data_IF_336401988595
#
_entry.id   IF_336401988595
#
_cell.length_a   1.000
_cell.length_b   1.000
_cell.length_c   1.000
_cell.angle_alpha   90.00
_cell.angle_beta   90.00
_cell.angle_gamma   90.00
#
_symmetry.space_group_name_H-M   'P 1'
#
loop_
_entity.id
_entity.type
_entity.pdbx_description
1 polymer ?
#
# COMPACT_ATOMS: atom_id res chain seq x y z
N UNK A 1 -3.20 31.47 -9.73
CA UNK A 1 -4.42 30.59 -9.73
C UNK A 1 -5.50 30.13 -9.40
N UNK A 2 -6.76 30.52 -9.81
CA UNK A 2 -7.84 30.12 -8.88
C UNK A 2 -8.55 29.51 -9.20
N UNK A 3 -8.82 28.56 -9.96
CA UNK A 3 -9.46 27.14 -10.14
C UNK A 3 -9.47 26.03 -9.20
N UNK A 4 -11.17 25.48 -9.36
CA UNK A 4 -11.43 24.97 -8.31
C UNK A 4 -10.69 23.15 -8.14
N UNK A 5 -9.98 23.19 -6.77
CA UNK A 5 -9.61 21.42 -7.27
C UNK A 5 -10.39 20.76 -6.42
N UNK A 6 -10.56 19.26 -6.51
CA UNK A 6 -11.80 18.59 -6.52
C UNK A 6 -12.07 17.22 -7.65
N UNK A 7 -13.32 16.65 -7.38
CA UNK A 7 -14.18 15.64 -8.25
C UNK A 7 -14.82 16.19 -9.51
N UNK A 8 -14.63 16.57 -10.66
CA UNK A 8 -14.99 16.59 -11.77
C UNK A 8 -15.85 15.53 -12.48
N UNK A 9 -16.97 15.88 -12.97
CA UNK A 9 -17.84 14.83 -13.93
C UNK A 9 -17.75 15.51 -15.44
N UNK A 10 -17.40 15.04 -16.44
CA UNK A 10 -17.99 14.85 -17.93
C UNK A 10 -19.10 14.03 -18.18
N UNK A 11 -20.06 15.16 -18.73
CA UNK A 11 -21.06 14.31 -18.93
C UNK A 11 -21.60 14.61 -20.38
N UNK A 12 -21.93 13.40 -20.95
CA UNK A 12 -22.26 13.84 -22.59
C UNK A 12 -23.82 12.80 -23.37
N UNK A 13 -24.30 13.88 -23.98
CA UNK A 13 -25.65 12.73 -24.37
C UNK A 13 -25.57 13.08 -25.56
N UNK A 14 -26.15 12.42 -26.75
CA UNK A 14 -26.19 11.75 -27.72
C UNK A 14 -27.51 11.52 -28.26
N UNK A 15 -28.45 11.41 -29.13
CA UNK A 15 -29.86 10.79 -29.38
C UNK A 15 -30.24 9.74 -28.18
N UNK A 16 -30.06 8.27 -28.12
CA UNK A 16 -30.14 7.72 -26.98
C UNK A 16 -29.00 6.84 -25.93
N UNK A 17 -27.99 7.86 -26.09
CA UNK A 17 -26.47 7.29 -25.80
C UNK A 17 -26.41 8.41 -24.75
N UNK A 18 -26.37 8.63 -23.36
CA UNK A 18 -25.36 9.11 -22.40
C UNK A 18 -25.03 8.36 -21.87
N UNK A 19 -23.60 9.16 -21.75
CA UNK A 19 -22.13 8.78 -20.47
C UNK A 19 -21.76 9.50 -19.87
N UNK A 20 -21.01 9.29 -18.46
CA UNK A 20 -20.30 10.26 -17.93
C UNK A 20 -18.89 9.88 -17.16
N UNK A 21 -18.24 10.57 -17.00
CA UNK A 21 -16.81 10.10 -16.42
C UNK A 21 -16.15 10.93 -15.70
N UNK A 22 -15.61 10.54 -13.97
CA UNK A 22 -15.04 11.47 -13.45
C UNK A 22 -13.80 11.35 -13.32
N UNK A 23 -12.97 12.73 -12.70
CA UNK A 23 -12.00 12.81 -12.83
C UNK A 23 -11.59 13.74 -12.00
N UNK A 24 -10.37 13.78 -11.28
CA UNK A 24 -9.73 14.47 -10.24
C UNK A 24 -9.12 15.91 -10.63
N UNK A 25 -9.38 16.66 -10.30
CA UNK A 25 -8.37 17.89 -10.26
C UNK A 25 -8.11 18.22 -9.14
N UNK A 26 -6.32 18.42 -8.89
CA UNK A 26 -5.52 18.56 -7.93
C UNK A 26 -3.96 19.39 -8.41
N UNK A 27 -3.91 20.42 -7.16
CA UNK A 27 -2.48 20.85 -7.67
C UNK A 27 -1.09 19.97 -7.50
N UNK A 28 -0.91 19.04 -8.75
CA UNK A 28 -0.01 18.57 -8.98
C UNK A 28 1.23 18.73 -9.69
N UNK A 29 2.46 18.51 -8.50
CA UNK A 29 3.72 18.60 -8.90
C UNK A 29 4.26 16.79 -9.29
N UNK A 30 4.55 17.15 -10.13
CA UNK A 30 4.96 15.69 -11.03
C UNK A 30 6.22 15.33 -10.47
N UNK A 31 6.07 13.56 -10.41
CA UNK A 31 6.89 13.01 -9.70
C UNK A 31 8.22 12.81 -11.09
N UNK A 32 9.63 12.74 -10.36
CA UNK A 32 10.43 12.83 -11.29
C UNK A 32 10.96 11.02 -11.08
N UNK A 33 10.55 10.33 -10.35
CA UNK A 33 10.69 8.78 -10.13
C UNK A 33 9.84 8.43 -10.28
N UNK A 34 9.60 6.80 -9.62
CA UNK A 34 9.36 5.73 -9.32
C UNK A 34 9.64 4.98 -8.42
N UNK A 35 8.91 4.27 -7.97
CA UNK A 35 9.91 2.94 -6.63
C UNK A 35 8.80 1.77 -7.66
N UNK A 36 9.35 0.94 -6.59
CA UNK A 36 9.04 -0.81 -7.58
C UNK A 36 9.34 -1.61 -6.08
N UNK A 37 8.71 -2.37 -5.66
CA UNK A 37 8.42 -3.53 -4.84
C UNK A 37 9.32 -4.76 -5.25
N UNK A 38 10.25 -5.99 -5.71
CA UNK A 38 10.11 -7.06 -5.95
C UNK A 38 9.24 -7.77 -5.41
N UNK A 39 8.57 -9.08 -6.27
CA UNK A 39 8.00 -9.81 -5.70
C UNK A 39 8.55 -10.71 -4.28
N UNK A 40 7.70 -10.72 -3.01
CA UNK A 40 8.41 -11.65 -2.03
C UNK A 40 7.63 -12.95 -2.88
N UNK A 41 8.41 -13.86 -2.42
CA UNK A 41 8.94 -15.47 -2.89
C UNK A 41 8.95 -16.23 -1.50
N UNK A 42 9.22 -15.78 -0.84
CA UNK A 42 9.03 -16.55 0.38
C UNK A 42 7.99 -17.14 1.41
N UNK A 43 7.53 -17.39 2.14
CA UNK A 43 6.35 -17.83 2.58
C UNK A 43 7.21 -17.62 4.41
N UNK A 44 6.11 -16.55 5.26
CA UNK A 44 6.60 -15.98 6.21
C UNK A 44 5.84 -16.68 7.37
N UNK A 45 6.10 -17.02 8.61
CA UNK A 45 5.18 -17.18 9.36
C UNK A 45 4.88 -15.91 10.49
N UNK A 46 4.07 -15.58 11.35
CA UNK A 46 3.76 -15.17 12.46
C UNK A 46 5.00 -14.94 13.63
N UNK A 47 5.31 -13.26 13.61
CA UNK A 47 6.94 -13.25 13.99
C UNK A 47 8.02 -13.24 13.46
N UNK A 48 7.60 -14.27 12.10
CA UNK A 48 9.27 -13.80 11.67
C UNK A 48 9.83 -12.22 11.09
N UNK A 49 10.91 -12.56 10.78
CA UNK A 49 12.20 -10.93 10.09
C UNK A 49 11.49 -11.06 8.80
N UNK A 50 10.86 -9.96 7.75
CA UNK A 50 10.04 -10.30 6.63
C UNK A 50 11.45 -9.22 5.97
N UNK A 51 12.06 -9.51 5.10
CA UNK A 51 12.66 -8.35 3.89
C UNK A 51 12.08 -8.30 2.89
N UNK A 52 11.66 -6.88 2.41
CA UNK A 52 11.06 -6.52 1.17
C UNK A 52 11.98 -5.67 0.63
N UNK A 53 12.73 -5.94 -0.52
CA UNK A 53 13.51 -4.96 -1.29
C UNK A 53 12.56 -4.55 -2.54
N UNK A 54 13.32 -2.85 -2.73
CA UNK A 54 12.78 -2.20 -3.72
C UNK A 54 13.90 -1.38 -4.73
N UNK A 55 13.45 -0.63 -5.34
CA UNK A 55 14.30 -0.07 -6.29
C UNK A 55 13.84 1.41 -6.35
N UNK A 56 14.68 2.30 -6.84
CA UNK A 56 14.21 3.89 -6.94
C UNK A 56 14.51 4.05 -8.49
N UNK A 57 14.47 4.16 -9.28
CA UNK A 57 14.45 4.54 -10.53
C UNK A 57 13.76 5.97 -10.96
N UNK A 58 14.81 7.17 -11.43
CA UNK A 58 14.16 8.33 -12.23
C UNK A 58 13.38 7.87 -13.56
N UNK A 59 12.47 8.61 -14.27
CA UNK A 59 11.48 8.42 -15.22
C UNK A 59 12.62 8.59 -16.68
N UNK A 60 13.72 9.55 -16.17
CA UNK A 60 14.74 9.36 -17.21
C UNK A 60 15.54 8.11 -17.65
N UNK A 61 15.28 7.33 -16.69
CA UNK A 61 15.57 5.98 -16.81
C UNK A 61 16.92 5.99 -15.87
N UNK A 62 17.47 6.75 -14.89
CA UNK A 62 18.83 7.01 -14.20
C UNK A 62 18.25 6.12 -12.97
N UNK A 63 19.38 5.46 -12.07
CA UNK A 63 19.31 5.19 -10.69
C UNK A 63 19.18 6.35 -9.91
N UNK A 64 18.15 6.23 -8.71
CA UNK A 64 18.68 6.67 -7.81
C UNK A 64 19.30 6.57 -6.71
N UNK A 65 20.28 6.77 -6.66
CA UNK A 65 21.02 6.60 -5.25
C UNK A 65 21.24 7.59 -4.02
N UNK A 66 21.73 7.17 -2.71
CA UNK A 66 21.94 7.56 -1.74
C UNK A 66 20.50 8.60 -1.34
N UNK A 67 19.35 8.12 -1.73
CA UNK A 67 18.17 9.10 -1.67
C UNK A 67 17.27 8.14 -0.56
N UNK A 68 17.22 9.08 0.66
CA UNK A 68 15.97 9.04 1.66
C UNK A 68 15.27 8.02 1.21
N UNK A 69 14.73 6.74 2.05
CA UNK A 69 13.39 5.87 1.89
C UNK A 69 13.03 6.48 3.25
N UNK A 70 11.91 7.22 3.17
CA UNK A 70 10.84 7.13 4.33
C UNK A 70 9.61 5.73 4.15
N UNK A 71 9.33 5.29 5.14
CA UNK A 71 8.57 4.24 5.04
C UNK A 71 7.54 3.68 6.53
N UNK A 72 6.30 3.26 6.04
CA UNK A 72 5.71 2.61 7.40
C UNK A 72 4.76 1.38 6.97
N UNK A 73 5.42 0.08 7.98
CA UNK A 73 4.54 -0.91 7.63
C UNK A 73 3.28 -0.84 8.53
N UNK A 74 2.24 -0.92 7.89
CA UNK A 74 0.43 -1.29 8.44
C UNK A 74 0.48 -2.63 8.52
N UNK A 75 -0.24 -3.34 9.67
CA UNK A 75 -0.89 -4.19 9.54
C UNK A 75 -2.56 -4.34 9.69
N UNK A 76 -3.17 -5.35 9.05
CA UNK A 76 -4.53 -5.62 8.87
C UNK A 76 -4.82 -7.19 9.06
N UNK A 77 -5.99 -7.70 9.96
CA UNK A 77 -6.41 -8.94 9.87
C UNK A 77 -7.60 -9.22 8.95
N UNK A 78 -6.82 -10.51 8.35
CA UNK A 78 -7.90 -10.66 7.28
C UNK A 78 -8.48 -12.37 8.14
N UNK A 79 -9.60 -12.22 8.29
CA UNK A 79 -10.34 -13.60 8.69
C UNK A 79 -11.34 -14.65 7.23
N UNK A 80 -11.05 -15.53 7.92
CA UNK A 80 -11.40 -16.71 7.20
C UNK A 80 -12.93 -16.53 6.67
N UNK A 81 -13.12 -17.08 5.45
CA UNK A 81 -14.85 -16.76 4.60
C UNK A 81 -15.73 -17.30 5.43
N UNK A 82 -15.33 -18.51 6.21
CA UNK A 82 -16.89 -19.23 7.04
C UNK A 82 -17.10 -18.51 8.39
N UNK A 83 -15.65 -17.30 9.06
CA UNK A 83 -16.11 -16.78 9.81
C UNK A 83 -16.94 -15.78 9.53
N UNK A 84 -17.27 -14.95 8.49
CA UNK A 84 -18.20 -14.39 8.01
C UNK A 84 -19.13 -14.93 8.35
N UNK A 85 -20.00 -16.35 8.13
CA UNK A 85 -21.05 -16.59 8.27
C UNK A 85 -21.72 -17.18 9.82
N UNK A 86 -20.75 -16.96 10.81
CA UNK A 86 -21.01 -17.39 12.00
C UNK A 86 -21.14 -16.07 13.00
N UNK A 87 -20.75 -14.96 12.59
CA UNK A 87 -21.34 -13.99 13.25
C UNK A 87 -21.11 -12.59 12.55
N UNK A 88 -22.53 -11.97 12.84
CA UNK A 88 -23.82 -10.84 11.84
C UNK A 88 -22.65 -9.67 12.22
N UNK A 89 -21.84 -9.17 12.71
CA UNK A 89 -20.65 -7.85 12.80
C UNK A 89 -19.83 -7.91 11.61
N UNK A 90 -19.51 -6.95 10.96
CA UNK A 90 -18.42 -6.37 10.24
C UNK A 90 -16.90 -6.52 10.95
N UNK A 91 -16.37 -7.65 11.27
CA UNK A 91 -15.00 -8.61 11.10
C UNK A 91 -14.01 -7.07 10.37
N UNK A 92 -14.19 -5.55 10.63
CA UNK A 92 -13.17 -5.16 9.82
C UNK A 92 -11.79 -4.96 11.05
N UNK A 93 -10.72 -5.30 10.86
CA UNK A 93 -9.46 -5.45 11.68
C UNK A 93 -9.07 -3.68 12.03
N UNK A 94 -9.33 -3.00 12.74
CA UNK A 94 -8.16 -2.18 12.98
C UNK A 94 -6.92 -1.65 12.55
N UNK A 95 -6.88 -0.57 11.35
CA UNK A 95 -5.43 -0.75 10.78
C UNK A 95 -4.30 -0.32 11.71
N UNK A 96 -2.92 -1.08 12.14
CA UNK A 96 -2.36 -1.05 13.12
C UNK A 96 -0.84 -0.56 12.24
N UNK A 97 0.08 0.83 12.61
CA UNK A 97 1.07 0.77 12.32
C UNK A 97 2.18 0.00 13.23
N UNK A 98 3.04 -0.79 12.47
CA UNK A 98 3.69 -1.98 13.78
C UNK A 98 5.33 -1.55 13.52
N UNK A 99 5.21 -0.57 12.36
CA UNK A 99 6.97 0.06 12.51
C UNK A 99 7.10 1.26 11.14
N UNK A 100 7.27 2.07 11.42
CA UNK A 100 8.15 3.29 10.49
C UNK A 100 9.84 3.53 10.72
N UNK A 101 10.18 3.97 9.60
CA UNK A 101 11.28 4.33 9.30
C UNK A 101 12.11 5.23 8.54
N UNK A 102 13.54 4.99 8.47
CA UNK A 102 14.31 5.88 7.26
C UNK A 102 15.28 4.60 6.89
N UNK A 103 15.49 4.74 5.27
CA UNK A 103 16.32 4.02 4.37
C UNK A 103 17.53 4.72 3.80
N UNK A 104 18.14 4.16 3.17
CA UNK A 104 19.02 4.90 2.07
C UNK A 104 18.75 4.01 0.71
N UNK A 105 18.63 4.47 -0.30
CA UNK A 105 19.10 3.47 -2.11
C UNK A 105 20.56 3.69 -2.37
N UNK A 106 20.81 2.53 -2.35
CA UNK A 106 22.60 1.89 -2.87
C UNK A 106 22.97 2.19 -4.14
N UNK A 107 24.31 2.58 -4.52
CA UNK A 107 24.68 2.75 -5.95
C UNK A 107 24.25 2.25 -6.92
N UNK A 108 23.20 0.90 -6.76
CA UNK A 108 22.05 0.40 -7.81
C UNK A 108 20.96 1.08 -8.06
N UNK A 109 20.59 2.21 -6.92
CA UNK A 109 18.64 2.69 -6.94
C UNK A 109 18.53 1.41 -5.77
N UNK A 110 18.93 0.26 -5.39
CA UNK A 110 18.20 -0.74 -4.12
C UNK A 110 18.23 -0.12 -2.55
N UNK A 111 17.00 -0.76 -2.32
CA UNK A 111 16.86 -0.35 -0.98
C UNK A 111 16.02 -1.76 -0.60
N UNK A 112 16.26 -1.52 0.78
CA UNK A 112 16.00 -2.77 1.75
C UNK A 112 14.71 -2.18 2.97
N UNK A 113 13.53 -2.84 3.40
CA UNK A 113 12.98 -2.56 4.55
C UNK A 113 12.55 -3.54 4.89
N UNK A 114 13.39 -3.75 6.63
CA UNK A 114 12.95 -5.00 7.20
C UNK A 114 11.91 -5.11 7.88
N UNK A 115 11.13 -5.90 8.75
CA UNK A 115 10.15 -5.93 10.04
C UNK A 115 9.92 -7.14 10.27
N UNK A 116 9.50 -6.67 11.59
CA UNK A 116 9.21 -8.10 12.30
C UNK A 116 7.48 -8.25 12.19
N UNK A 117 7.17 -9.89 11.55
CA UNK A 117 5.47 -9.79 11.38
C UNK A 117 4.64 -10.28 12.65
N UNK A 118 4.43 -9.05 13.19
CA UNK A 118 4.05 -8.77 14.83
C UNK A 118 2.49 -8.81 14.51
N UNK A 119 1.79 -10.12 15.15
CA UNK A 119 0.36 -10.56 15.02
C UNK A 119 -0.45 -9.37 15.39
N UNK A 120 -1.66 -9.41 15.42
CA UNK A 120 -2.87 -8.95 16.53
C UNK A 120 -3.22 -10.30 17.62
N UNK A 121 -2.13 -9.30 19.04
CA UNK A 121 -2.81 -10.42 19.83
C UNK A 121 -4.12 -10.26 20.97
N UNK A 122 -4.82 -9.06 20.15
CA UNK A 122 -6.59 -9.46 20.62
C UNK A 122 -7.54 -9.84 19.63
N UNK A 123 -6.85 -10.88 18.46
CA UNK A 123 -7.57 -11.36 17.80
C UNK A 123 -7.29 -13.02 17.81
N UNK A 124 -8.64 -13.08 18.38
CA UNK A 124 -8.99 -14.88 19.14
C UNK A 124 -8.02 -15.74 18.00
N UNK A 125 -7.32 -16.65 18.33
CA UNK A 125 -6.32 -17.85 17.66
C UNK A 125 -7.50 -18.79 17.39
N UNK A 126 -8.46 -19.27 17.95
CA UNK A 126 -9.81 -19.92 17.28
C UNK A 126 -10.61 -19.56 16.16
N UNK A 127 -10.25 -17.77 15.81
CA UNK A 127 -10.89 -17.03 14.77
C UNK A 127 -9.74 -17.71 12.84
N UNK A 128 -8.80 -18.54 13.00
CA UNK A 128 -7.89 -18.57 12.29
C UNK A 128 -7.42 -17.34 11.56
N UNK A 129 -7.01 -16.17 12.43
CA UNK A 129 -6.54 -15.07 11.17
C UNK A 129 -5.50 -14.96 10.49
N UNK A 130 -5.64 -14.68 9.37
CA UNK A 130 -4.37 -14.28 8.91
C UNK A 130 -3.89 -12.86 8.60
N UNK A 131 -2.70 -12.06 8.80
CA UNK A 131 -2.46 -10.55 8.96
C UNK A 131 -1.55 -10.67 7.14
N UNK A 132 -2.29 -9.00 6.93
CA UNK A 132 -1.97 -8.82 5.63
C UNK A 132 -0.98 -7.37 6.35
N UNK A 133 0.15 -7.24 5.54
CA UNK A 133 1.48 -6.45 6.10
C UNK A 133 1.41 -5.68 4.44
N UNK A 134 1.10 -4.09 4.53
CA UNK A 134 1.10 -3.30 3.63
C UNK A 134 2.38 -2.60 4.39
N UNK A 135 3.66 -2.33 3.22
CA UNK A 135 4.86 -1.42 3.46
C UNK A 135 4.79 -0.31 2.18
#
# INVERSE_FOLDING_TARGET
NTGLTGNFNIHASAYQFNGSTHFSVEEYKRPKFETEFKPVKETYKVNDSITVNGTATAFAGSTITDAKVSYRVVRTAQYPSWYWYSRRSSFSSDELEITHGESITDALGKFKITFKAIPDLKVAKSSQPTFNYKV
#
